data_IF_849497882821
#
_entry.id   IF_849497882821
#
_cell.length_a   1.000
_cell.length_b   1.000
_cell.length_c   1.000
_cell.angle_alpha   90.00
_cell.angle_beta   90.00
_cell.angle_gamma   90.00
#
_symmetry.space_group_name_H-M   'P 1'
#
loop_
_entity.id
_entity.type
_entity.pdbx_description
1 polymer ?
#
# COMPACT_ATOMS: atom_id res chain seq x y z
N UNK A 1 6.79 -5.79 20.48
CA UNK A 1 7.95 -5.71 21.00
C UNK A 1 9.38 -6.13 20.58
N UNK A 2 9.28 -7.26 19.21
CA UNK A 2 10.33 -7.90 18.86
C UNK A 2 10.87 -6.87 17.77
N UNK A 3 9.70 -6.68 16.83
CA UNK A 3 10.02 -5.58 15.48
C UNK A 3 10.28 -4.17 15.31
N UNK A 4 9.97 -3.64 16.83
CA UNK A 4 10.25 -2.29 16.39
C UNK A 4 8.97 -1.59 16.12
N UNK A 5 9.02 -0.12 15.49
CA UNK A 5 7.88 0.38 15.10
C UNK A 5 8.57 0.85 13.29
N UNK A 6 7.65 0.68 12.54
CA UNK A 6 8.08 0.45 11.04
C UNK A 6 6.46 1.81 10.44
N UNK A 7 7.44 2.37 9.84
CA UNK A 7 6.59 3.75 9.23
C UNK A 7 5.84 3.36 8.29
N UNK A 8 6.13 2.30 7.34
CA UNK A 8 4.95 2.45 6.47
C UNK A 8 3.47 1.47 7.04
N UNK A 9 3.95 0.46 8.10
CA UNK A 9 3.34 -0.62 8.64
C UNK A 9 1.93 0.11 9.69
N UNK A 10 2.74 1.22 10.39
CA UNK A 10 2.13 2.18 11.47
C UNK A 10 0.79 2.59 10.78
N UNK A 11 1.14 3.10 9.50
CA UNK A 11 0.21 4.13 8.45
C UNK A 11 -0.86 3.15 7.86
N UNK A 12 -0.65 1.93 7.55
CA UNK A 12 -1.00 1.41 6.96
C UNK A 12 -2.09 0.41 7.60
N UNK A 13 -2.03 -0.14 8.94
CA UNK A 13 -2.41 -0.53 10.17
C UNK A 13 -3.56 0.31 11.17
N UNK A 14 -3.01 1.90 10.84
CA UNK A 14 -3.88 2.68 11.57
C UNK A 14 -5.40 2.41 11.66
N UNK A 15 -5.61 3.01 10.35
CA UNK A 15 -7.32 3.08 9.89
C UNK A 15 -8.15 1.80 10.94
N UNK A 16 -7.85 0.58 10.19
CA UNK A 16 -8.38 -0.74 10.90
C UNK A 16 -8.11 -0.85 12.47
N UNK A 17 -6.87 -0.33 12.89
CA UNK A 17 -6.87 -0.97 14.59
C UNK A 17 -7.60 0.34 15.65
N UNK A 18 -7.86 1.44 14.72
CA UNK A 18 -8.10 2.72 15.47
C UNK A 18 -9.67 3.15 15.14
N UNK A 19 -9.55 3.33 13.99
CA UNK A 19 -10.85 4.00 13.13
C UNK A 19 -12.04 2.93 13.50
N UNK A 20 -11.85 1.87 12.61
CA UNK A 20 -12.83 1.09 12.68
C UNK A 20 -13.70 0.88 14.23
N UNK A 21 -12.50 0.50 15.56
CA UNK A 21 -12.94 0.26 16.74
C UNK A 21 -13.48 1.54 17.34
N UNK A 22 -13.17 3.08 16.61
CA UNK A 22 -13.74 4.08 17.39
C UNK A 22 -12.78 4.53 18.08
N UNK A 23 -11.55 4.04 18.44
CA UNK A 23 -10.14 5.03 18.85
C UNK A 23 -10.03 6.17 18.21
N UNK A 24 -10.79 6.89 17.92
CA UNK A 24 -10.09 8.03 17.24
C UNK A 24 -8.69 9.06 17.73
N UNK A 25 -8.68 8.94 19.27
CA UNK A 25 -7.71 9.96 19.87
C UNK A 25 -6.25 9.10 20.12
N UNK A 26 -6.36 7.67 20.57
CA UNK A 26 -5.30 6.76 20.04
C UNK A 26 -5.12 6.99 18.39
N UNK A 27 -5.42 7.24 17.18
CA UNK A 27 -5.66 7.43 15.89
C UNK A 27 -4.43 9.07 15.62
N UNK A 28 -4.91 9.79 16.36
CA UNK A 28 -4.19 10.72 16.31
C UNK A 28 -3.00 11.19 17.15
N UNK A 29 -2.66 10.29 18.57
CA UNK A 29 -1.95 9.72 18.83
C UNK A 29 -0.68 9.42 18.32
N UNK A 30 -0.77 8.38 17.44
CA UNK A 30 0.03 8.17 16.77
C UNK A 30 0.59 8.46 15.27
N UNK A 31 -0.19 9.22 14.75
CA UNK A 31 -0.32 10.29 13.38
C UNK A 31 1.38 11.19 14.69
N UNK A 32 0.94 11.99 15.39
CA UNK A 32 1.51 13.22 16.42
C UNK A 32 3.18 12.57 16.28
N UNK A 33 2.83 11.62 16.99
CA UNK A 33 4.02 10.75 16.92
C UNK A 33 5.35 10.27 16.33
N UNK A 34 4.94 10.24 14.79
CA UNK A 34 5.18 10.04 13.71
C UNK A 34 5.64 10.89 13.12
N UNK A 35 4.61 12.50 13.03
CA UNK A 35 4.95 13.34 12.40
C UNK A 35 5.79 14.03 13.14
N UNK A 36 5.76 13.79 14.71
CA UNK A 36 7.36 14.74 15.31
C UNK A 36 8.79 13.91 14.86
N UNK A 37 8.65 12.54 14.79
CA UNK A 37 9.68 11.85 14.33
C UNK A 37 9.99 11.75 12.77
N UNK A 38 9.49 13.00 11.64
CA UNK A 38 9.31 13.29 10.05
C UNK A 38 11.18 13.59 10.36
N UNK A 39 11.44 13.45 9.10
CA UNK A 39 12.76 14.47 8.80
C UNK A 39 12.70 14.42 7.48
N UNK A 40 13.01 15.34 6.51
CA UNK A 40 12.80 15.94 5.21
C UNK A 40 11.69 15.20 4.25
N UNK A 41 10.42 15.23 5.04
CA UNK A 41 9.28 14.81 4.20
C UNK A 41 9.11 13.08 4.45
N UNK A 42 10.19 12.83 4.68
CA UNK A 42 10.09 10.65 5.23
C UNK A 42 9.62 10.79 7.10
N UNK A 43 9.40 9.56 6.72
CA UNK A 43 9.31 8.78 8.00
C UNK A 43 10.49 7.76 8.41
N UNK A 44 11.07 7.60 9.65
CA UNK A 44 11.65 6.34 10.22
C UNK A 44 10.74 5.17 9.74
N UNK A 45 11.48 4.29 8.86
CA UNK A 45 10.30 2.70 7.93
C UNK A 45 10.86 1.98 8.88
N UNK A 46 11.77 2.00 9.70
CA UNK A 46 13.10 0.70 9.94
C UNK A 46 13.86 1.09 11.13
N UNK A 47 14.86 0.36 11.64
CA UNK A 47 15.97 0.76 12.42
C UNK A 47 17.14 -0.37 11.92
N UNK A 48 18.33 0.24 11.30
CA UNK A 48 19.70 -0.28 11.05
C UNK A 48 20.61 0.01 12.28
N UNK A 49 21.24 -0.79 12.83
CA UNK A 49 21.64 -1.16 14.19
C UNK A 49 21.58 0.17 14.80
N UNK A 50 19.94 -0.04 15.48
CA UNK A 50 19.76 0.87 16.28
C UNK A 50 19.26 2.71 16.05
N UNK A 51 19.59 2.75 14.54
CA UNK A 51 19.58 4.19 14.23
C UNK A 51 18.29 3.92 13.01
N UNK A 52 17.52 4.94 13.41
CA UNK A 52 16.27 4.76 12.47
C UNK A 52 16.59 5.59 11.02
N UNK A 53 16.19 4.56 10.39
CA UNK A 53 16.11 4.49 8.61
C UNK A 53 15.17 5.15 7.55
N UNK A 54 15.35 6.49 6.98
CA UNK A 54 14.20 6.76 6.33
C UNK A 54 14.35 6.39 4.74
N UNK A 55 14.09 4.90 5.02
CA UNK A 55 14.09 3.79 3.52
C UNK A 55 12.72 3.75 2.85
N UNK A 56 11.88 4.52 2.73
CA UNK A 56 10.66 4.13 2.28
C UNK A 56 10.37 5.11 1.30
N UNK A 57 9.74 4.83 0.33
CA UNK A 57 8.99 5.75 -0.73
C UNK A 57 7.46 5.98 -0.61
N UNK A 58 7.18 4.95 0.15
CA UNK A 58 5.48 4.45 0.53
C UNK A 58 4.86 5.15 1.72
N UNK A 59 5.82 4.98 2.82
CA UNK A 59 5.39 5.60 4.11
C UNK A 59 4.75 6.94 4.25
N UNK A 60 5.44 7.80 3.66
CA UNK A 60 4.78 9.29 3.47
C UNK A 60 3.37 9.40 2.87
N UNK A 61 3.23 8.75 1.94
CA UNK A 61 2.26 8.54 1.30
C UNK A 61 1.09 8.05 1.78
N UNK A 62 1.44 6.93 2.35
CA UNK A 62 0.40 5.77 3.66
C UNK A 62 -0.18 6.91 4.78
N UNK A 63 0.62 7.72 5.15
CA UNK A 63 0.75 9.03 6.49
C UNK A 63 -0.02 9.80 5.58
N UNK A 64 -0.42 10.33 4.10
CA UNK A 64 -1.82 11.20 3.92
C UNK A 64 -2.98 10.40 3.64
N UNK A 65 -2.77 8.96 3.07
CA UNK A 65 -3.55 8.08 2.90
C UNK A 65 -4.84 7.97 4.31
N UNK A 66 -3.86 7.92 5.53
CA UNK A 66 -4.62 7.70 7.00
C UNK A 66 -5.24 8.86 7.43
N UNK A 67 -4.73 10.49 7.13
CA UNK A 67 -5.49 11.14 7.38
C UNK A 67 -6.50 11.06 6.45
N UNK A 68 -6.78 11.01 5.25
CA UNK A 68 -8.07 10.67 4.63
C UNK A 68 -8.98 10.20 5.08
N UNK A 69 -8.39 8.48 5.79
CA UNK A 69 -9.18 7.60 6.26
C UNK A 69 -9.78 8.32 7.43
N UNK A 70 -9.21 8.94 8.37
CA UNK A 70 -9.38 10.07 9.72
C UNK A 70 -10.90 10.72 9.03
N UNK A 71 -10.53 11.70 8.20
CA UNK A 71 -11.43 12.53 7.58
C UNK A 71 -12.83 11.67 7.63
N UNK A 72 -13.02 10.59 6.82
CA UNK A 72 -13.99 9.86 6.73
C UNK A 72 -14.96 9.63 8.41
N UNK A 73 -14.50 9.66 9.30
CA UNK A 73 -14.80 9.48 10.28
C UNK A 73 -14.70 10.49 11.39
N UNK A 74 -14.58 11.76 11.14
CA UNK A 74 -14.55 13.07 11.56
C UNK A 74 -14.52 14.06 10.46
N UNK A 75 -15.73 14.36 9.86
CA UNK A 75 -15.80 15.39 8.21
C UNK A 75 -15.00 16.69 8.94
N UNK A 76 -15.27 17.06 10.86
CA UNK A 76 -15.41 18.48 10.84
C UNK A 76 -13.95 18.83 11.35
N UNK A 77 -13.31 17.96 11.60
CA UNK A 77 -11.16 17.96 11.53
C UNK A 77 -11.27 18.74 10.97
N UNK A 78 -10.36 20.12 10.76
CA UNK A 78 -9.24 20.38 9.82
C UNK A 78 -7.96 20.00 9.93
N UNK A 79 -7.86 19.14 9.02
CA UNK A 79 -6.85 18.42 8.75
C UNK A 79 -5.51 19.44 8.38
N UNK A 80 -6.25 19.98 7.50
CA UNK A 80 -5.17 20.89 6.67
C UNK A 80 -4.48 21.98 7.65
N UNK A 81 -5.57 22.29 8.93
CA UNK A 81 -4.93 23.52 9.85
C UNK A 81 -3.80 22.45 11.11
N UNK A 82 -3.95 21.11 11.40
CA UNK A 82 -3.29 20.45 11.90
C UNK A 82 -2.09 19.96 11.33
N UNK A 83 -2.04 19.42 10.65
CA UNK A 83 -1.09 18.79 9.41
C UNK A 83 -0.35 19.23 7.91
N UNK A 84 -1.23 20.50 7.49
CA UNK A 84 -0.94 21.08 6.23
C UNK A 84 0.42 21.23 6.25
N UNK A 85 1.63 21.54 7.48
CA UNK A 85 2.93 21.63 7.29
C UNK A 85 3.03 20.06 7.22
N UNK A 86 3.23 19.57 7.62
CA UNK A 86 3.75 17.88 7.65
C UNK A 86 3.24 17.31 6.19
N UNK A 87 2.15 17.76 5.68
CA UNK A 87 1.59 17.34 3.93
C UNK A 87 3.06 18.12 3.18
N UNK A 88 2.51 19.52 3.06
CA UNK A 88 3.37 20.02 2.58
C UNK A 88 5.03 19.51 2.40
N UNK A 89 5.23 19.36 3.56
CA UNK A 89 7.17 19.18 3.56
C UNK A 89 7.26 17.40 2.99
N UNK A 90 6.34 16.52 2.82
CA UNK A 90 6.14 15.19 2.28
C UNK A 90 6.26 15.73 0.68
N UNK A 91 5.00 16.36 0.10
CA UNK A 91 5.16 16.63 -1.30
C UNK A 91 6.22 17.41 -1.83
N UNK A 92 6.73 18.29 -1.25
CA UNK A 92 7.66 19.28 -1.60
C UNK A 92 9.56 18.34 -1.47
N UNK A 93 9.72 17.51 -0.39
CA UNK A 93 10.62 17.00 -0.76
C UNK A 93 10.48 15.92 -1.99
N UNK A 94 9.37 15.29 -2.09
CA UNK A 94 8.83 14.05 -3.04
C UNK A 94 9.27 15.34 -4.73
N UNK A 95 9.05 16.55 -5.00
CA UNK A 95 9.31 17.10 -5.88
C UNK A 95 10.71 17.88 -5.71
N UNK A 96 11.10 17.80 -5.06
CA UNK A 96 12.36 18.79 -5.20
C UNK A 96 13.75 17.83 -4.56
N UNK A 97 13.31 16.54 -4.49
CA UNK A 97 14.27 15.13 -4.57
C UNK A 97 14.40 14.45 -3.12
N UNK A 98 14.53 13.67 -2.84
CA UNK A 98 14.95 13.31 -1.18
C UNK A 98 16.51 12.52 -1.30
N UNK A 99 17.56 12.83 -1.34
CA UNK A 99 18.92 12.92 -1.06
C UNK A 99 18.97 12.29 -2.16
N UNK A 100 18.59 12.31 -3.92
CA UNK A 100 18.86 11.59 -4.70
C UNK A 100 17.71 10.50 -4.95
N UNK A 101 17.65 9.81 -4.05
CA UNK A 101 16.90 8.67 -4.00
C UNK A 101 15.38 8.43 -4.35
N UNK A 102 14.89 9.14 -3.46
CA UNK A 102 13.10 9.54 -4.63
C UNK A 102 13.20 11.11 -5.09
N UNK A 103 12.09 11.01 -6.48
CA UNK A 103 12.37 12.42 -6.66
C UNK A 103 11.12 12.26 -7.77
N UNK A 104 10.20 13.43 -7.69
CA UNK A 104 9.24 13.49 -8.97
C UNK A 104 10.11 13.91 -10.30
N UNK A 105 9.92 13.13 -11.52
CA UNK A 105 9.77 13.16 -12.44
C UNK A 105 8.90 14.51 -13.46
N UNK A 106 9.64 15.12 -14.68
CA UNK A 106 8.99 16.25 -15.23
C UNK A 106 7.34 15.76 -15.36
N UNK A 107 7.58 14.39 -15.91
CA UNK A 107 5.82 13.84 -16.34
C UNK A 107 5.52 14.00 -14.87
N UNK A 108 5.87 14.01 -13.49
CA UNK A 108 4.80 13.89 -12.37
C UNK A 108 4.70 12.85 -11.76
N UNK A 109 5.73 11.91 -12.26
CA UNK A 109 5.74 10.38 -11.47
C UNK A 109 7.11 10.40 -10.49
N UNK A 110 6.82 10.01 -9.75
CA UNK A 110 7.22 9.53 -8.54
C UNK A 110 8.72 8.72 -9.06
N UNK A 111 10.13 8.85 -9.06
CA UNK A 111 10.88 7.87 -9.43
C UNK A 111 12.00 7.62 -7.91
N UNK A 112 11.51 6.12 -7.76
CA UNK A 112 12.75 5.82 -6.83
C UNK A 112 13.52 4.61 -7.09
N UNK A 113 14.75 4.84 -6.29
CA UNK A 113 15.88 3.74 -6.57
C UNK A 113 17.08 4.23 -5.46
N UNK A 114 17.17 3.14 -5.19
CA UNK A 114 18.34 2.66 -4.11
C UNK A 114 18.57 1.14 -4.22
N UNK A 115 21.01 1.00 -4.52
CA UNK A 115 20.96 -0.02 -4.58
C UNK A 115 21.22 -1.01 -3.88
N UNK A 116 21.29 -0.57 -2.48
CA UNK A 116 21.36 -1.11 -1.18
C UNK A 116 20.62 -1.50 -0.40
N UNK A 117 19.02 -0.50 -0.27
CA UNK A 117 18.37 -0.70 0.27
C UNK A 117 16.77 -0.72 -0.15
N UNK A 118 16.08 -1.61 0.33
CA UNK A 118 14.52 -1.63 -0.79
C UNK A 118 14.09 -0.22 0.10
N UNK A 119 13.12 0.16 -0.76
CA UNK A 119 12.47 1.31 -0.75
C UNK A 119 10.36 0.94 -0.92
N UNK A 120 10.65 0.06 -1.23
CA UNK A 120 8.73 -0.16 -0.97
C UNK A 120 8.70 -1.83 0.06
N UNK A 121 7.36 -1.91 -0.13
CA UNK A 121 7.24 -2.98 0.90
C UNK A 121 7.42 -4.57 0.33
N UNK A 122 7.84 -4.67 -0.87
CA UNK A 122 8.73 -5.83 -0.93
C UNK A 122 10.03 -6.11 -0.89
N UNK A 123 10.59 -5.94 0.38
CA UNK A 123 12.29 -5.44 1.37
C UNK A 123 13.02 -6.69 1.70
N UNK A 124 12.36 -8.34 1.32
CA UNK A 124 13.77 -9.28 1.41
C UNK A 124 14.76 -8.70 0.51
N UNK A 125 15.97 -9.22 1.53
CA UNK A 125 17.22 -9.03 0.86
C UNK A 125 18.28 -10.34 1.59
N UNK A 126 18.76 -10.79 0.34
CA UNK A 126 19.88 -12.17 0.54
C UNK A 126 20.96 -11.72 0.65
N UNK A 127 21.87 -11.79 1.39
CA UNK A 127 23.59 -11.47 1.17
C UNK A 127 23.69 -10.55 0.51
N UNK A 128 23.12 -9.06 0.75
CA UNK A 128 23.15 -8.00 0.67
C UNK A 128 22.30 -7.16 -0.38
N UNK A 129 21.72 -8.81 -1.49
CA UNK A 129 21.28 -8.17 -2.24
C UNK A 129 19.42 -8.15 -2.26
N UNK A 130 18.78 -7.52 -3.04
CA UNK A 130 17.38 -7.24 -2.82
C UNK A 130 17.15 -8.73 -3.76
N UNK A 131 15.85 -9.39 -3.12
CA UNK A 131 15.23 -10.84 -3.77
C UNK A 131 14.32 -10.34 -4.55
N UNK A 132 13.54 -8.73 -4.44
CA UNK A 132 12.61 -8.20 -5.58
C UNK A 132 13.08 -6.89 -5.73
N UNK A 133 13.92 -6.48 -6.65
CA UNK A 133 14.36 -5.45 -6.40
C UNK A 133 13.07 -4.75 -7.92
N UNK A 134 13.03 -3.62 -7.28
CA UNK A 134 11.93 -2.76 -8.57
C UNK A 134 12.44 -1.32 -8.29
N UNK A 135 13.41 -1.04 -9.21
CA UNK A 135 14.06 0.79 -9.09
C UNK A 135 12.98 0.97 -10.35
N UNK A 136 12.94 2.70 -10.13
CA UNK A 136 12.67 4.08 -10.64
C UNK A 136 10.59 3.79 -10.53
N UNK A 137 10.00 3.41 -11.59
CA UNK A 137 9.17 3.98 -11.40
C UNK A 137 7.97 2.69 -10.73
N UNK A 138 7.16 2.82 -9.16
CA UNK A 138 6.95 1.72 -8.92
C UNK A 138 5.38 2.17 -8.93
N UNK A 139 4.38 0.95 -8.81
CA UNK A 139 2.66 1.21 -9.41
C UNK A 139 1.96 1.61 -8.37
N UNK A 140 2.37 1.01 -7.39
CA UNK A 140 1.58 1.32 -5.61
C UNK A 140 2.20 2.96 -4.98
N UNK A 141 3.06 3.44 -5.22
CA UNK A 141 3.65 4.25 -5.15
C UNK A 141 2.88 5.59 -6.29
N UNK A 142 3.35 5.38 -7.31
CA UNK A 142 2.61 6.48 -7.98
C UNK A 142 1.04 6.74 -7.82
N UNK A 143 0.76 5.51 -8.00
CA UNK A 143 -0.94 5.39 -7.12
C UNK A 143 -1.34 6.28 -6.07
N UNK A 144 -0.68 5.73 -5.10
CA UNK A 144 -0.56 6.75 -3.84
C UNK A 144 -0.22 8.04 -3.94
N UNK A 145 0.81 8.61 -4.59
CA UNK A 145 1.34 9.69 -5.30
C UNK A 145 0.08 10.44 -5.86
N UNK A 146 -0.35 9.77 -6.71
CA UNK A 146 -1.70 10.50 -7.33
C UNK A 146 -2.76 10.93 -6.35
N UNK A 147 -3.25 10.04 -5.50
CA UNK A 147 -4.45 10.46 -4.70
C UNK A 147 -3.78 11.13 -3.24
N UNK A 148 -2.15 11.37 -2.89
CA UNK A 148 -2.16 12.27 -2.22
C UNK A 148 -2.06 13.68 -2.61
N UNK A 149 -1.61 13.70 -3.93
CA UNK A 149 -1.52 15.03 -4.48
C UNK A 149 -3.02 15.96 -4.65
N UNK A 150 -4.11 14.63 -4.62
CA UNK A 150 -5.25 15.47 -5.38
C UNK A 150 -6.07 15.20 -3.75
N UNK A 151 -5.81 14.48 -2.52
CA UNK A 151 -6.02 14.58 -2.20
C UNK A 151 -5.61 16.07 -0.58
N UNK A 152 -4.43 16.23 -1.15
CA UNK A 152 -3.99 17.96 -0.38
C UNK A 152 -4.33 18.92 -1.25
N UNK A 153 -4.50 18.88 -2.43
CA UNK A 153 -5.61 20.09 -3.19
C UNK A 153 -6.82 19.94 -2.51
N UNK A 154 -7.57 19.53 -2.36
CA UNK A 154 -9.04 19.37 -2.05
C UNK A 154 -8.71 19.84 -0.14
N UNK A 155 -7.67 19.53 0.43
CA UNK A 155 -7.78 20.58 1.86
C UNK A 155 -7.46 21.28 2.01
N UNK A 156 -6.04 21.79 0.78
CA UNK A 156 -5.35 23.48 0.91
C UNK A 156 -6.79 24.21 -0.05
N UNK A 157 -7.66 23.70 -1.16
CA UNK A 157 -8.26 24.53 -1.47
C UNK A 157 -9.50 26.39 -1.16
N UNK A 158 -9.79 26.09 -0.03
CA UNK A 158 -9.68 27.16 0.73
C UNK A 158 -9.17 27.73 2.17
N UNK A 159 -7.70 26.83 2.13
CA UNK A 159 -6.61 27.00 3.45
C UNK A 159 -5.31 27.69 2.74
N UNK A 160 -5.04 27.24 1.51
CA UNK A 160 -3.87 27.75 1.29
C UNK A 160 -3.83 28.39 -0.10
N UNK A 161 -4.25 29.14 -0.34
CA UNK A 161 -4.48 29.43 -2.25
C UNK A 161 -2.97 29.70 -3.32
N UNK A 162 -1.72 29.92 -2.24
CA UNK A 162 -0.48 29.57 -2.48
C UNK A 162 -0.10 27.92 -2.93
N UNK A 163 -0.15 27.40 -2.01
CA UNK A 163 0.28 25.74 -2.58
C UNK A 163 -0.70 25.56 -3.52
N UNK A 164 -2.79 25.50 -3.18
CA UNK A 164 -3.32 25.25 -4.34
C UNK A 164 -2.93 25.35 -5.66
N UNK A 165 -2.71 26.91 -6.05
CA UNK A 165 -1.94 27.65 -7.15
C UNK A 165 -0.74 26.34 -7.80
N UNK A 166 0.10 26.66 -6.93
CA UNK A 166 1.52 25.86 -7.08
C UNK A 166 1.15 23.98 -7.85
N UNK A 167 0.31 23.59 -7.23
CA UNK A 167 -0.09 22.02 -7.27
C UNK A 167 -1.01 21.61 -8.49
N UNK A 168 -1.82 22.85 -8.37
CA UNK A 168 -3.14 22.46 -9.01
C UNK A 168 -3.25 21.67 -10.49
N UNK A 169 -2.13 22.13 -11.22
CA UNK A 169 -2.16 21.30 -12.67
C UNK A 169 -1.48 19.90 -12.45
N UNK A 170 -0.55 19.35 -11.62
CA UNK A 170 -0.22 18.13 -11.14
C UNK A 170 -1.37 16.60 -11.39
N UNK A 171 -2.13 17.26 -10.97
CA UNK A 171 -3.12 15.89 -11.07
C UNK A 171 -3.49 15.35 -12.71
N UNK A 172 -3.54 16.28 -13.04
CA UNK A 172 -3.74 15.95 -15.01
C UNK A 172 -2.34 14.86 -15.47
N UNK A 173 -1.89 15.91 -15.70
CA UNK A 173 -0.24 15.29 -15.69
C UNK A 173 0.26 13.96 -15.01
N UNK A 174 0.08 13.66 -14.09
CA UNK A 174 0.55 12.56 -13.10
C UNK A 174 -0.77 11.30 -13.51
N UNK A 175 -2.36 12.06 -13.48
CA UNK A 175 -2.81 10.81 -14.29
C UNK A 175 -2.58 10.14 -15.45
N UNK A 176 -2.55 11.01 -16.37
CA UNK A 176 -2.12 10.92 -17.98
C UNK A 176 -0.64 9.99 -17.75
N UNK A 177 0.42 10.47 -17.68
CA UNK A 177 1.50 9.47 -17.24
C UNK A 177 1.34 8.46 -16.14
N UNK A 178 0.49 8.15 -15.57
CA UNK A 178 0.42 6.97 -15.09
C UNK A 178 -0.41 5.73 -15.66
N UNK A 179 -1.33 6.39 -16.54
CA UNK A 179 -1.92 5.60 -17.68
C UNK A 179 -0.68 5.10 -18.61
N UNK A 180 -0.25 5.91 -19.32
CA UNK A 180 0.87 6.10 -20.43
C UNK A 180 2.43 4.94 -19.77
N UNK A 181 2.89 4.97 -18.50
CA UNK A 181 3.57 4.27 -18.37
C UNK A 181 3.55 2.80 -17.53
N UNK A 182 2.06 2.36 -16.86
CA UNK A 182 1.86 1.82 -16.29
C UNK A 182 0.88 0.60 -17.38
N UNK A 183 -0.30 1.05 -17.73
CA UNK A 183 -1.35 0.42 -18.55
C UNK A 183 -1.03 -0.17 -19.82
N UNK A 184 -1.24 -2.09 -19.51
CA UNK A 184 -0.90 -2.33 -21.11
C UNK A 184 -2.39 -2.51 -21.22
N UNK A 185 -2.86 -2.06 -22.98
CA UNK A 185 -4.07 -2.46 -23.40
C UNK A 185 -4.37 -3.85 -23.57
N UNK A 186 -3.40 -4.28 -24.13
CA UNK A 186 -3.41 -5.98 -24.56
C UNK A 186 -3.44 -6.97 -23.12
N UNK A 187 -3.13 -6.73 -22.28
CA UNK A 187 -2.53 -7.77 -20.80
C UNK A 187 -3.90 -7.41 -20.29
N UNK A 188 -4.19 -6.25 -20.15
CA UNK A 188 -5.19 -5.83 -19.14
C UNK A 188 -4.77 -5.69 -17.99
N UNK A 189 -3.99 -4.65 -17.82
CA UNK A 189 -3.40 -4.98 -16.21
C UNK A 189 -2.02 -4.08 -16.66
N UNK A 190 -1.87 -3.48 -15.11
CA UNK A 190 -0.55 -2.48 -14.60
C UNK A 190 0.65 -3.16 -14.92
N UNK A 191 1.67 -2.92 -15.31
CA UNK A 191 3.08 -2.80 -15.40
C UNK A 191 3.14 -2.72 -13.48
N UNK A 192 3.79 -3.70 -12.77
CA UNK A 192 4.70 -3.63 -11.71
C UNK A 192 5.15 -2.29 -11.52
N UNK A 193 6.32 -2.04 -12.19
CA UNK A 193 7.65 -1.27 -12.04
C UNK A 193 8.12 -1.00 -13.28
N UNK A 194 8.67 0.43 -13.70
CA UNK A 194 9.12 0.81 -15.04
C UNK A 194 10.68 1.67 -14.69
N UNK A 195 11.57 1.03 -15.39
CA UNK A 195 13.20 1.61 -15.06
C UNK A 195 13.61 2.00 -16.57
N UNK A 196 13.64 3.22 -17.18
CA UNK A 196 13.95 3.24 -18.30
C UNK A 196 12.96 2.83 -19.60
N UNK A 197 13.36 2.59 -19.92
CA UNK A 197 12.39 1.49 -21.34
C UNK A 197 12.10 0.15 -20.96
N UNK A 198 12.58 -0.30 -19.78
CA UNK A 198 12.02 -1.91 -19.72
C UNK A 198 10.34 -1.68 -18.42
N UNK A 199 9.97 -2.00 -19.07
CA UNK A 199 8.38 -2.45 -18.19
C UNK A 199 8.82 -3.61 -17.37
N UNK A 200 8.02 -3.92 -16.04
CA UNK A 200 8.22 -5.40 -15.39
C UNK A 200 6.64 -5.65 -15.61
N UNK A 201 5.87 -6.49 -16.41
CA UNK A 201 4.89 -6.84 -16.54
C UNK A 201 4.44 -8.15 -15.68
N UNK A 202 5.10 -8.88 -14.59
CA UNK A 202 5.18 -9.15 -13.96
C UNK A 202 3.38 -9.45 -13.51
N UNK A 203 2.58 -10.38 -12.97
CA UNK A 203 1.23 -10.00 -12.17
C UNK A 203 1.52 -10.51 -10.81
N UNK A 204 1.37 -8.80 -10.39
CA UNK A 204 1.83 -8.66 -8.66
C UNK A 204 0.29 -7.54 -8.24
N UNK A 205 0.39 -8.18 -6.87
CA UNK A 205 -0.83 -7.28 -6.53
C UNK A 205 -0.61 -6.25 -5.87
N UNK A 206 0.32 -5.24 -6.29
CA UNK A 206 0.11 -4.23 -5.53
C UNK A 206 -0.91 -2.94 -6.46
N UNK A 207 -0.59 -3.50 -7.86
CA UNK A 207 -1.95 -2.41 -8.87
C UNK A 207 -3.19 -2.77 -8.08
N UNK A 208 -3.46 -3.84 -6.45
CA UNK A 208 -5.15 -3.11 -6.55
C UNK A 208 -5.36 -2.26 -5.57
N UNK A 209 -4.05 -1.58 -5.18
CA UNK A 209 -3.86 -0.06 -4.68
C UNK A 209 -4.32 1.42 -5.33
N UNK A 210 -3.41 0.99 -6.85
CA UNK A 210 -4.30 1.88 -7.73
C UNK A 210 -5.91 1.80 -7.82
N UNK A 211 -6.17 0.82 -7.52
CA UNK A 211 -7.69 0.53 -7.49
C UNK A 211 -8.59 0.78 -6.98
N UNK A 212 -8.38 0.70 -5.53
CA UNK A 212 -8.43 1.12 -3.90
C UNK A 212 -8.80 2.90 -3.78
N UNK A 213 -7.98 3.53 -4.07
CA UNK A 213 -7.37 4.62 -3.78
C UNK A 213 -8.73 5.63 -4.31
N UNK A 214 -9.13 6.54 -3.42
CA UNK A 214 -10.01 7.07 -3.14
C UNK A 214 -10.07 8.59 -4.66
N UNK A 215 -8.82 9.04 -4.70
CA UNK A 215 -8.43 9.47 -6.26
C UNK A 215 -7.80 8.24 -6.82
N UNK A 216 -8.38 7.72 -7.62
CA UNK A 216 -7.59 6.22 -8.82
C UNK A 216 -7.26 7.24 -9.92
N UNK A 217 -6.65 6.97 -10.26
CA UNK A 217 -5.83 7.32 -11.64
C UNK A 217 -5.88 6.79 -12.76
N UNK A 218 -7.46 5.55 -12.61
CA UNK A 218 -7.84 4.43 -13.62
C UNK A 218 -9.28 4.70 -14.13
N UNK A 219 -9.57 4.69 -15.18
CA UNK A 219 -10.90 4.35 -15.88
C UNK A 219 -11.66 3.39 -14.73
N UNK A 220 -12.95 3.03 -14.93
CA UNK A 220 -14.09 1.92 -14.47
C UNK A 220 -13.34 1.17 -15.10
N UNK A 221 -13.39 0.82 -16.58
CA UNK A 221 -12.98 -0.32 -17.68
C UNK A 221 -11.44 -1.20 -16.81
N UNK A 222 -10.26 -0.33 -16.79
CA UNK A 222 -9.30 -0.53 -16.45
C UNK A 222 -9.24 -1.39 -15.29
N UNK A 223 -10.01 -0.85 -14.11
CA UNK A 223 -10.22 -0.70 -12.69
C UNK A 223 -10.96 -2.30 -12.61
N UNK A 224 -11.77 -2.45 -13.11
CA UNK A 224 -12.72 -3.45 -13.49
C UNK A 224 -11.36 -4.80 -14.12
N UNK A 225 -10.68 -4.75 -15.21
CA UNK A 225 -9.86 -5.75 -15.82
C UNK A 225 -8.68 -5.73 -15.13
N UNK A 226 -8.09 -5.23 -14.15
CA UNK A 226 -7.18 -5.30 -12.98
C UNK A 226 -7.83 -6.41 -11.65
N UNK A 227 -8.98 -6.42 -11.58
CA UNK A 227 -9.41 -7.17 -10.55
C UNK A 227 -9.98 -8.35 -10.95
N UNK A 228 -10.20 -8.88 -12.82
CA UNK A 228 -10.42 -10.09 -12.89
C UNK A 228 -9.15 -10.79 -13.71
N UNK A 229 -8.09 -10.11 -13.39
CA UNK A 229 -6.65 -10.91 -13.64
C UNK A 229 -5.70 -11.22 -12.35
N UNK A 230 -6.35 -9.86 -11.44
CA UNK A 230 -6.18 -10.29 -9.72
C UNK A 230 -6.81 -11.76 -9.15
N UNK A 231 -7.95 -11.49 -9.29
CA UNK A 231 -8.69 -12.79 -9.16
C UNK A 231 -8.62 -13.86 -9.58
N UNK A 232 -8.28 -13.82 -10.58
CA UNK A 232 -7.87 -15.07 -11.74
C UNK A 232 -6.56 -15.90 -11.03
N UNK A 233 -5.31 -14.75 -10.78
CA UNK A 233 -4.04 -15.26 -10.54
C UNK A 233 -3.77 -15.14 -9.10
N UNK A 234 -4.20 -14.20 -8.27
CA UNK A 234 -3.76 -14.22 -6.95
C UNK A 234 -4.42 -14.27 -5.88
N UNK A 235 -5.61 -14.20 -6.29
CA UNK A 235 -6.43 -14.57 -4.76
C UNK A 235 -6.53 -15.81 -4.18
N UNK A 236 -6.51 -16.21 -2.87
CA UNK A 236 -6.63 -17.44 -2.48
C UNK A 236 -7.53 -17.31 -1.50
N UNK A 237 -7.39 -18.23 -0.49
CA UNK A 237 -8.96 -17.94 0.69
C UNK A 237 -7.78 -17.18 1.61
N UNK A 238 -6.87 -16.66 1.52
CA UNK A 238 -5.98 -16.00 2.59
C UNK A 238 -5.29 -15.34 2.23
N UNK A 239 -5.82 -14.49 1.02
CA UNK A 239 -5.07 -13.33 0.75
C UNK A 239 -4.53 -13.26 -0.90
N UNK A 240 -4.16 -11.92 -1.32
CA UNK A 240 -3.03 -12.38 -2.81
C UNK A 240 -2.13 -12.56 -2.66
N UNK A 241 -1.11 -13.76 -3.67
CA UNK A 241 -0.11 -13.95 -3.63
C UNK A 241 0.62 -12.77 -3.77
N UNK A 242 1.44 -12.53 -3.65
CA UNK A 242 2.93 -11.22 -4.26
C UNK A 242 3.36 -11.90 -5.41
N UNK A 243 3.29 -12.98 -6.22
CA UNK A 243 3.92 -13.38 -7.24
C UNK A 243 2.63 -14.28 -8.22
N UNK A 244 2.23 -13.85 -9.42
CA UNK A 244 1.30 -15.12 -10.22
C UNK A 244 2.24 -16.37 -10.49
N UNK A 245 1.26 -17.18 -9.93
CA UNK A 245 2.00 -19.11 -10.29
C UNK A 245 2.50 -19.12 -11.63
N UNK A 246 2.18 -18.83 -12.84
CA UNK A 246 2.83 -18.58 -14.03
C UNK A 246 3.96 -18.00 -14.43
N UNK A 247 4.55 -17.54 -13.00
CA UNK A 247 5.63 -16.53 -13.33
C UNK A 247 6.75 -17.64 -13.38
N UNK A 248 7.90 -17.65 -13.62
CA UNK A 248 8.94 -18.68 -13.62
C UNK A 248 9.60 -18.72 -12.43
N UNK A 249 9.94 -16.78 -11.70
CA UNK A 249 10.33 -17.04 -10.08
C UNK A 249 9.10 -17.53 -9.06
N UNK A 250 8.46 -17.84 -9.68
CA UNK A 250 7.24 -18.17 -8.08
C UNK A 250 8.00 -19.38 -7.19
N UNK A 251 7.48 -18.71 -6.11
CA UNK A 251 8.04 -19.63 -5.08
C UNK A 251 7.07 -19.87 -3.90
N UNK A 252 6.27 -20.81 -3.91
CA UNK A 252 4.62 -20.84 -3.68
C UNK A 252 4.91 -21.54 -1.80
N UNK A 253 6.17 -21.99 -1.35
CA UNK A 253 6.38 -22.46 -0.23
C UNK A 253 6.95 -21.49 0.90
N UNK A 254 6.69 -21.03 1.63
CA UNK A 254 7.54 -20.17 2.55
C UNK A 254 8.33 -20.86 4.04
N UNK A 255 9.69 -21.94 3.78
CA UNK A 255 10.07 -23.01 4.34
C UNK A 255 11.69 -23.16 4.34
N UNK A 256 12.09 -24.16 5.27
CA UNK A 256 13.58 -23.91 5.15
C UNK A 256 14.57 -22.88 6.48
N UNK A 257 15.68 -22.86 5.92
CA UNK A 257 16.77 -22.28 6.19
C UNK A 257 16.26 -20.27 5.92
N UNK A 258 16.75 -19.63 6.56
CA UNK A 258 16.16 -17.62 6.63
C UNK A 258 16.70 -17.77 5.00
N UNK A 259 17.56 -18.08 4.01
CA UNK A 259 18.01 -17.61 2.60
C UNK A 259 16.76 -17.59 2.04
N UNK A 260 16.01 -18.91 2.12
CA UNK A 260 15.34 -20.19 1.47
C UNK A 260 13.78 -19.11 1.52
N UNK A 261 13.78 -19.54 2.89
CA UNK A 261 12.73 -18.40 3.24
C UNK A 261 12.40 -16.30 2.29
N UNK A 262 13.20 -16.00 3.02
CA UNK A 262 13.54 -14.46 2.56
C UNK A 262 13.30 -14.82 1.02
N UNK A 263 13.63 -15.61 -0.11
CA UNK A 263 13.91 -15.64 -1.43
C UNK A 263 12.18 -16.11 -1.26
N UNK A 264 11.51 -15.97 -0.98
CA UNK A 264 10.54 -16.99 -1.07
C UNK A 264 9.37 -15.68 -0.73
N UNK A 265 9.53 -14.77 0.29
CA UNK A 265 9.04 -13.48 0.47
C UNK A 265 7.92 -12.77 0.05
N UNK A 266 8.38 -12.46 -1.09
CA UNK A 266 7.55 -11.20 -1.95
C UNK A 266 7.83 -12.59 -3.58
N UNK A 267 7.88 -13.64 -3.58
CA UNK A 267 7.87 -14.05 -5.13
C UNK A 267 6.70 -15.29 -5.04
N UNK A 268 5.68 -15.20 -4.04
CA UNK A 268 4.43 -16.22 -4.75
C UNK A 268 3.50 -16.25 -3.28
N UNK A 269 4.38 -15.86 -2.02
CA UNK A 269 3.46 -15.88 -0.56
C UNK A 269 2.59 -15.22 -0.61
N UNK A 270 1.31 -15.27 0.33
CA UNK A 270 0.01 -14.70 0.30
C UNK A 270 -0.22 -13.42 1.60
N UNK A 271 -0.28 -12.49 1.02
CA UNK A 271 -0.24 -11.40 2.11
C UNK A 271 -1.63 -11.14 2.34
N UNK A 272 -2.27 -11.30 3.58
CA UNK A 272 -3.66 -10.73 3.95
C UNK A 272 -3.94 -9.47 3.56
N UNK A 273 -3.32 -8.40 4.53
CA UNK A 273 -2.98 -6.72 4.23
C UNK A 273 -3.55 -6.40 2.85
N UNK A 274 -3.35 -7.06 1.40
CA UNK A 274 -3.90 -6.47 0.70
C UNK A 274 -5.10 -6.80 0.49
N UNK A 275 -5.93 -7.64 0.94
CA UNK A 275 -7.59 -7.82 0.95
C UNK A 275 -8.19 -6.64 1.41
N UNK A 276 -7.69 -5.84 1.94
CA UNK A 276 -8.29 -4.48 1.96
C UNK A 276 -8.40 -3.51 1.00
N UNK A 277 -7.66 -3.68 -0.01
CA UNK A 277 -7.42 -2.67 -1.02
C UNK A 277 -8.06 -3.72 -2.50
N UNK A 278 -8.21 -5.08 -2.19
CA UNK A 278 -9.19 -5.84 -3.12
C UNK A 278 -10.81 -5.83 -3.08
N UNK A 279 -10.63 -6.08 -1.81
CA UNK A 279 -11.81 -5.85 -1.05
C UNK A 279 -13.01 -4.44 -1.51
N UNK A 280 -12.25 -3.03 -0.97
CA UNK A 280 -12.67 -1.86 -1.07
C UNK A 280 -12.68 -1.89 -3.54
N UNK A 281 -11.89 -2.27 -3.58
CA UNK A 281 -11.85 -2.25 -5.56
C UNK A 281 -13.02 -2.50 -5.82
N UNK A 282 -13.50 -4.68 -5.45
CA UNK A 282 -14.06 -4.61 -5.89
C UNK A 282 -15.70 -4.32 -5.15
N UNK A 283 -16.15 -3.65 -4.30
CA UNK A 283 -16.99 -2.54 -4.08
C UNK A 283 -17.14 -1.49 -4.87
N UNK A 284 -15.82 -0.44 -4.91
CA UNK A 284 -16.08 0.50 -6.02
C UNK A 284 -16.06 0.07 -7.67
N UNK A 285 -15.96 -0.62 -8.00
CA UNK A 285 -16.38 -1.45 -9.66
C UNK A 285 -17.91 -2.04 -9.29
N UNK A 286 -18.06 -3.08 -8.67
CA UNK A 286 -19.19 -3.63 -8.89
C UNK A 286 -20.45 -3.33 -7.55
N UNK A 287 -19.98 -2.35 -7.00
CA UNK A 287 -21.02 -1.93 -5.69
C UNK A 287 -21.70 -3.20 -5.39
N UNK A 288 -23.20 -3.04 -4.85
CA UNK A 288 -23.47 -4.22 -3.65
C UNK A 288 -23.53 -5.64 -4.56
N UNK A 289 -23.15 -5.38 -5.98
CA UNK A 289 -23.00 -6.98 -6.20
C UNK A 289 -21.63 -7.91 -6.32
N UNK A 290 -20.71 -6.64 -5.31
CA UNK A 290 -19.41 -7.37 -5.13
C UNK A 290 -19.31 -7.76 -3.18
N UNK A 291 -20.85 -7.12 -2.55
CA UNK A 291 -20.65 -7.77 -1.05
C UNK A 291 -20.49 -9.00 -1.01
N UNK A 292 -20.96 -9.94 -1.69
CA UNK A 292 -20.95 -11.49 -1.31
C UNK A 292 -19.32 -11.81 -2.18
N UNK A 293 -19.40 -11.76 -2.44
CA UNK A 293 -17.61 -11.71 -2.76
C UNK A 293 -16.88 -11.29 -1.36
N UNK A 294 -17.08 -10.17 -1.60
CA UNK A 294 -16.40 -9.56 0.35
C UNK A 294 -16.38 -10.34 1.51
N UNK A 295 -17.69 -10.61 1.58
CA UNK A 295 -18.41 -11.25 2.76
C UNK A 295 -18.00 -12.70 2.64
N UNK A 296 -17.34 -13.47 1.58
CA UNK A 296 -16.96 -14.93 1.51
C UNK A 296 -15.34 -14.72 1.77
N UNK A 297 -14.73 -13.73 1.08
CA UNK A 297 -13.64 -13.19 1.67
C UNK A 297 -12.83 -13.03 3.29
N UNK A 298 -14.02 -12.92 3.85
CA UNK A 298 -13.93 -12.52 4.87
C UNK A 298 -14.35 -13.60 5.87
N UNK A 299 -15.11 -14.26 5.99
CA UNK A 299 -15.78 -15.53 6.15
C UNK A 299 -14.42 -16.79 6.11
N UNK A 300 -13.82 -16.58 5.33
CA UNK A 300 -12.72 -17.74 4.72
C UNK A 300 -11.34 -17.30 6.20
N UNK A 301 -11.57 -16.43 7.14
CA UNK A 301 -10.91 -16.19 8.20
C UNK A 301 -11.12 -16.91 9.52
N UNK A 302 -12.34 -17.27 9.44
CA UNK A 302 -12.94 -17.63 11.07
C UNK A 302 -12.11 -18.61 11.52
N UNK A 303 -12.01 -19.98 10.60
CA UNK A 303 -11.39 -21.05 10.92
C UNK A 303 -9.63 -21.24 11.71
N UNK A 304 -9.54 -19.99 10.71
CA UNK A 304 -7.90 -19.84 10.83
C UNK A 304 -7.52 -18.85 12.29
N UNK A 305 -8.20 -18.08 12.56
CA UNK A 305 -8.45 -17.00 14.19
C UNK A 305 -8.51 -17.67 15.58
N UNK A 306 -8.22 -19.43 15.69
CA UNK A 306 -7.73 -19.99 16.32
C UNK A 306 -6.89 -21.43 16.41
N UNK A 307 -6.09 -21.20 14.88
CA UNK A 307 -5.31 -21.90 14.71
C UNK A 307 -3.48 -22.06 15.25
N UNK A 308 -3.11 -20.21 15.12
CA UNK A 308 -1.89 -20.14 15.64
C UNK A 308 -1.67 -18.76 17.12
N UNK A 309 -2.67 -18.26 16.41
CA UNK A 309 -2.71 -16.91 17.72
C UNK A 309 -4.12 -16.60 17.85
N UNK A 310 -5.08 -16.99 18.99
CA UNK A 310 -6.48 -16.89 19.19
C UNK A 310 -6.80 -15.38 19.47
N UNK A 311 -7.75 -15.21 18.15
CA UNK A 311 -8.36 -13.80 17.49
C UNK A 311 -7.28 -13.62 16.55
N UNK A 312 -6.38 -13.50 16.32
CA UNK A 312 -5.67 -13.11 15.40
C UNK A 312 -5.44 -13.87 14.37
N UNK A 313 -4.54 -13.32 13.16
CA UNK A 313 -4.05 -13.68 11.91
C UNK A 313 -2.61 -13.97 11.45
N UNK A 314 -1.92 -15.01 10.99
CA UNK A 314 -0.89 -14.77 10.75
C UNK A 314 -0.33 -13.67 9.34
N UNK A 315 0.76 -13.24 9.23
CA UNK A 315 1.33 -12.37 8.50
C UNK A 315 1.13 -12.53 7.06
N UNK A 316 1.70 -14.32 7.01
CA UNK A 316 1.98 -14.73 5.44
C UNK A 316 1.20 -15.79 5.17
N UNK A 317 0.82 -16.46 3.83
CA UNK A 317 0.59 -17.95 3.91
C UNK A 317 1.46 -17.97 2.72
N UNK A 318 1.51 -19.78 2.80
CA UNK A 318 1.83 -20.36 1.44
C UNK A 318 0.91 -20.35 -0.25
N UNK A 319 1.54 -19.73 -0.73
CA UNK A 319 0.94 -19.74 -2.06
C UNK A 319 0.32 -20.44 -2.68
N UNK A 320 1.11 -22.00 -2.00
CA UNK A 320 0.19 -23.11 -2.50
C UNK A 320 -0.71 -23.35 -1.85
N UNK A 321 -1.77 -24.39 -1.79
CA UNK A 321 -2.81 -25.20 -1.08
C UNK A 321 -1.52 -26.17 -0.09
N UNK A 322 -2.06 -26.69 0.88
CA UNK A 322 -3.43 -25.80 1.33
C UNK A 322 -3.55 -24.50 2.25
N UNK A 323 -2.17 -23.22 1.62
CA UNK A 323 -1.80 -21.77 2.29
C UNK A 323 -1.37 -22.28 3.79
N UNK A 324 -0.40 -22.95 4.33
CA UNK A 324 0.39 -23.21 5.53
C UNK A 324 0.51 -21.50 6.03
N UNK A 325 -0.04 -21.10 7.73
CA UNK A 325 -0.08 -19.91 8.08
C UNK A 325 1.49 -19.83 8.28
N UNK A 326 2.35 -18.84 7.73
CA UNK A 326 3.83 -18.25 8.04
C UNK A 326 3.63 -17.12 8.57
N UNK A 327 5.48 -16.75 8.44
CA UNK A 327 5.90 -15.59 9.54
C UNK A 327 5.74 -15.12 10.45
N UNK A 328 5.16 -14.08 11.28
CA UNK A 328 4.61 -13.94 12.77
C UNK A 328 3.19 -13.87 13.22
N UNK A 329 3.08 -14.35 14.04
CA UNK A 329 1.46 -15.32 14.88
C UNK A 329 0.68 -14.12 14.46
N UNK A 330 0.55 -12.77 14.51
CA UNK A 330 0.01 -11.78 14.43
C UNK A 330 0.59 -10.57 13.58
N UNK A 331 0.51 -10.23 13.08
CA UNK A 331 1.02 -8.78 12.29
C UNK A 331 -0.74 -7.35 12.04
N UNK A 332 -0.23 -6.48 12.37
CA UNK A 332 -0.97 -5.14 12.89
C UNK A 332 -1.76 -4.92 10.97
N UNK A 333 -1.10 -4.93 10.10
CA UNK A 333 -1.67 -5.07 8.61
C UNK A 333 -2.65 -5.42 8.45
N UNK A 334 -2.40 -6.95 8.64
CA UNK A 334 -3.28 -7.86 8.09
C UNK A 334 -4.76 -7.87 9.16
N UNK A 335 -4.47 -7.78 10.78
CA UNK A 335 -6.09 -7.73 11.50
C UNK A 335 -6.29 -6.61 11.40
N UNK A 336 -5.73 -5.29 11.40
CA UNK A 336 -6.31 -3.88 10.12
C UNK A 336 -7.48 -4.12 8.86
N UNK A 337 -6.65 -5.25 8.05
CA UNK A 337 -7.58 -4.90 6.85
C UNK A 337 -8.44 -5.94 7.01
N UNK A 338 -8.71 -6.68 7.85
CA UNK A 338 -9.91 -7.63 8.05
C UNK A 338 -10.86 -6.73 9.00
N UNK A 339 -10.46 -6.12 9.58
CA UNK A 339 -11.17 -5.15 10.60
C UNK A 339 -11.86 -3.57 9.80
N UNK A 340 -11.32 -3.30 8.37
CA UNK A 340 -11.54 -2.63 7.62
C UNK A 340 -12.36 -3.58 6.78
N UNK A 341 -12.23 -3.97 6.21
CA UNK A 341 -13.26 -5.42 5.46
C UNK A 341 -14.60 -5.63 6.58
N UNK A 342 -14.69 -6.11 7.44
CA UNK A 342 -15.56 -6.23 8.48
C UNK A 342 -17.00 -4.66 7.91
N UNK A 343 -15.79 -3.82 8.45
CA UNK A 343 -16.53 -2.16 8.23
C UNK A 343 -17.11 -2.19 6.91
N UNK A 344 -16.62 -2.70 5.73
CA UNK A 344 -16.90 -2.29 4.80
C UNK A 344 -18.78 -3.11 4.56
N UNK A 345 -18.24 -4.19 4.95
CA UNK A 345 -19.59 -5.02 5.02
C UNK A 345 -20.93 -4.52 5.74
N UNK A 346 -20.74 -4.55 7.03
CA UNK A 346 -21.47 -3.83 7.45
C UNK A 346 -21.66 -2.62 6.91
N UNK A 347 -21.45 -1.05 6.29
CA UNK A 347 -21.75 0.06 5.81
C UNK A 347 -22.57 -0.22 4.58
N UNK A 348 -22.53 -1.62 4.18
CA UNK A 348 -23.25 -1.71 2.56
C UNK A 348 -24.77 -2.64 2.98
N UNK A 349 -24.54 -2.57 4.52
CA UNK A 349 -26.27 -3.10 5.33
C UNK A 349 -27.42 -2.38 5.42
#
# INVERSE_FOLDING_TARGET
>A
PWFGTWGRDTFMALPGLTLTTGDMVTSLKVIDSMVSRMKHGLFPNTAIKGTPAFNSSDAPLWFIRALQQYEKYDPDFDIWKKYGKAIKEVLEAYRAGTSGIIRMLDNGLIYAEDVNYPLTWMDAVVDGQLVTPRPGLVVEVNALWYNAVCQALKWAEKRDRTFFKSWSHFPELIRQSFVDQFWNQEKGYLADFAHGEFKDFSVRPSQVIAVSVEYSPLDPEMKKSILDVVQGELLTPRGLRSLSPKNEAYKGIYEGNQEKRDRAYHQGTVWPWLLEHYAEGVLVVHKNAGLGQVRKIFDEFEDVMSQRGIGSISEIYDGNPPHVARGSISQATGVAALLRINEMIEGFN
#
